data_IF_378833156406
#
_entry.id   IF_378833156406
#
_cell.length_a   1.000
_cell.length_b   1.000
_cell.length_c   1.000
_cell.angle_alpha   90.00
_cell.angle_beta   90.00
_cell.angle_gamma   90.00
#
_symmetry.space_group_name_H-M   'P 1'
#
loop_
_entity.id
_entity.type
_entity.pdbx_description
1 polymer ?
#
# COMPACT_ATOMS: atom_id res chain seq x y z
N UNK A 1 4.85 -4.38 14.96
CA UNK A 1 5.46 -5.53 14.08
C UNK A 1 6.87 -5.64 14.53
N UNK A 2 7.00 -6.96 14.37
CA UNK A 2 8.86 -7.10 14.58
C UNK A 2 9.48 -7.00 13.26
N UNK A 3 10.46 -6.81 13.29
CA UNK A 3 11.72 -6.11 12.11
C UNK A 3 11.73 -7.04 11.02
N UNK A 4 11.58 -8.40 11.20
CA UNK A 4 11.82 -9.14 10.30
C UNK A 4 10.56 -9.45 9.64
N UNK A 5 9.65 -9.55 10.20
CA UNK A 5 8.23 -9.26 9.78
C UNK A 5 7.24 -8.07 8.85
N UNK A 6 8.31 -6.89 9.70
CA UNK A 6 8.73 -5.68 8.92
C UNK A 6 8.79 -5.54 7.60
N UNK A 7 10.22 -6.08 7.52
CA UNK A 7 11.09 -6.37 5.73
C UNK A 7 9.96 -7.24 5.04
N UNK A 8 9.57 -8.03 5.21
CA UNK A 8 8.97 -8.99 4.44
C UNK A 8 7.55 -8.51 4.15
N UNK A 9 6.88 -8.04 5.10
CA UNK A 9 5.60 -7.07 4.40
C UNK A 9 5.92 -5.92 3.61
N UNK A 10 6.78 -5.10 3.64
CA UNK A 10 7.57 -3.85 2.84
C UNK A 10 8.21 -4.72 1.38
N UNK A 11 8.68 -5.60 1.66
CA UNK A 11 8.88 -6.66 0.18
C UNK A 11 8.11 -6.88 -0.62
N UNK A 12 6.75 -7.45 0.00
CA UNK A 12 5.39 -7.86 -0.69
C UNK A 12 4.85 -6.53 -1.10
N UNK A 13 4.46 -5.71 0.09
CA UNK A 13 3.62 -4.56 -0.70
C UNK A 13 4.50 -3.63 -1.58
N UNK A 14 5.89 -3.82 -1.72
CA UNK A 14 6.31 -3.14 -3.65
C UNK A 14 5.81 -3.84 -4.42
N UNK A 15 5.50 -5.35 -4.31
CA UNK A 15 4.25 -5.17 -6.06
C UNK A 15 3.07 -4.82 -5.66
N UNK A 16 2.45 -4.40 -4.90
CA UNK A 16 0.89 -4.22 -4.67
C UNK A 16 1.02 -2.33 -5.15
N UNK A 17 1.83 -1.59 -4.68
CA UNK A 17 1.93 -0.35 -4.42
C UNK A 17 3.24 0.63 -4.24
N UNK A 18 3.00 1.75 -4.07
CA UNK A 18 4.06 2.53 -4.04
C UNK A 18 4.23 3.11 -2.36
N UNK A 19 5.63 2.90 -1.74
CA UNK A 19 5.99 3.30 -0.59
C UNK A 19 6.09 4.77 -0.23
N UNK A 20 4.65 5.57 0.42
CA UNK A 20 5.20 6.79 0.69
C UNK A 20 6.16 6.95 1.65
N UNK A 21 6.02 6.24 2.68
CA UNK A 21 7.79 5.44 4.08
C UNK A 21 7.66 3.98 3.82
N UNK A 22 8.62 3.62 5.05
CA UNK A 22 8.57 2.26 4.85
C UNK A 22 7.63 0.83 4.98
N UNK A 23 6.47 1.91 5.92
CA UNK A 23 5.60 1.21 5.97
C UNK A 23 4.34 1.45 5.75
N UNK A 24 3.97 2.50 4.94
CA UNK A 24 2.56 3.29 4.34
C UNK A 24 2.78 3.02 2.67
N UNK A 25 1.74 2.55 2.30
CA UNK A 25 1.97 2.21 1.34
C UNK A 25 0.33 3.12 0.17
N UNK A 26 0.65 3.59 -1.48
CA UNK A 26 -0.13 3.92 -2.10
C UNK A 26 -0.44 2.76 -2.75
N UNK A 27 -1.75 2.07 -2.79
CA UNK A 27 -2.08 0.66 -3.87
C UNK A 27 -3.14 1.90 -4.76
N UNK A 28 -2.95 1.51 -6.60
CA UNK A 28 -3.84 1.76 -7.33
C UNK A 28 -4.31 0.39 -7.61
N UNK A 29 -5.34 -0.23 -7.00
CA UNK A 29 -5.93 -1.80 -6.90
C UNK A 29 -7.17 -1.94 -7.33
N UNK A 30 -7.83 -2.85 -8.36
CA UNK A 30 -9.00 -3.28 -8.77
C UNK A 30 -9.34 -4.35 -7.66
N UNK A 31 -10.62 -5.01 -7.24
CA UNK A 31 -11.19 -5.23 -6.63
C UNK A 31 -10.31 -7.21 -6.06
N UNK A 32 -9.79 -7.67 -7.61
CA UNK A 32 -9.06 -8.94 -7.75
C UNK A 32 -7.46 -8.54 -6.84
N UNK A 33 -6.61 -7.41 -6.95
CA UNK A 33 -5.50 -7.12 -6.56
C UNK A 33 -5.93 -6.98 -4.95
N UNK A 34 -6.48 -5.88 -4.49
CA UNK A 34 -6.52 -5.72 -3.61
C UNK A 34 -6.87 -7.86 -2.24
N UNK A 35 -7.82 -8.70 -3.06
CA UNK A 35 -7.78 -9.97 -2.68
C UNK A 35 -6.48 -10.35 -2.64
N UNK A 36 -5.86 -10.31 -3.54
CA UNK A 36 -4.57 -10.67 -3.78
C UNK A 36 -3.12 -10.52 -2.58
N UNK A 37 -3.32 -9.06 -2.52
CA UNK A 37 -2.51 -7.93 -1.58
C UNK A 37 -3.05 -9.04 0.03
N UNK A 38 -4.41 -8.84 0.31
CA UNK A 38 -4.48 -9.28 1.34
C UNK A 38 -4.11 -10.62 1.86
N UNK A 39 -4.54 -11.64 0.75
CA UNK A 39 -3.68 -13.19 1.12
C UNK A 39 -2.52 -12.91 1.19
N UNK A 40 -1.64 -12.33 0.39
CA UNK A 40 -0.32 -12.08 1.17
C UNK A 40 0.01 -11.83 2.38
N UNK A 41 -0.51 -10.33 2.66
CA UNK A 41 -0.20 -9.93 3.70
C UNK A 41 -0.73 -10.54 5.01
N UNK A 42 -1.62 -11.69 4.71
CA UNK A 42 -2.29 -13.09 5.99
C UNK A 42 -1.12 -13.90 6.24
N UNK A 43 -0.53 -14.24 5.05
CA UNK A 43 0.50 -15.05 5.45
C UNK A 43 1.68 -14.51 5.98
N UNK A 44 1.86 -13.76 6.46
CA UNK A 44 3.16 -12.89 6.91
C UNK A 44 3.19 -12.02 8.43
N UNK A 45 2.00 -11.59 8.49
CA UNK A 45 1.82 -11.32 9.70
C UNK A 45 1.43 -11.87 10.75
N UNK A 46 1.60 -11.69 12.11
CA UNK A 46 1.24 -12.19 13.50
C UNK A 46 -0.29 -11.33 13.70
N UNK A 47 -1.40 -11.80 13.33
CA UNK A 47 -2.58 -11.61 14.03
C UNK A 47 -2.79 -11.13 15.66
N UNK A 48 -2.24 -11.28 16.48
CA UNK A 48 -2.09 -11.12 17.59
C UNK A 48 -1.41 -10.10 18.09
N UNK A 49 -0.59 -9.85 17.46
CA UNK A 49 0.69 -8.78 17.55
C UNK A 49 0.70 -7.51 16.55
N UNK A 50 0.28 -7.64 15.13
CA UNK A 50 0.52 -7.00 13.82
C UNK A 50 -0.83 -6.50 13.51
N UNK A 51 -1.04 -5.37 13.13
CA UNK A 51 -2.12 -4.74 12.67
C UNK A 51 -1.62 -4.30 10.97
N UNK A 52 -2.68 -3.90 9.83
CA UNK A 52 -3.03 -3.83 8.81
C UNK A 52 -4.23 -2.80 8.58
N UNK A 53 -3.88 -1.66 8.02
CA UNK A 53 -5.27 -0.42 8.38
C UNK A 53 -5.28 -0.26 6.84
N UNK A 54 -6.34 -0.87 5.96
CA UNK A 54 -6.56 -0.16 4.64
C UNK A 54 -7.61 0.81 4.73
N UNK A 55 -7.38 1.98 3.98
CA UNK A 55 -8.12 3.05 3.90
C UNK A 55 -8.88 3.07 2.42
N UNK A 56 -9.59 3.36 2.22
CA UNK A 56 -10.53 3.57 0.57
C UNK A 56 -10.38 4.61 0.21
N UNK A 57 -9.59 5.26 -0.50
CA UNK A 57 -9.38 6.81 -0.52
C UNK A 57 -10.48 7.38 -1.75
N UNK A 58 -10.91 6.38 -2.22
CA UNK A 58 -11.58 5.87 -4.10
C UNK A 58 -11.10 6.08 -4.88
N UNK A 59 -11.83 6.33 -5.97
CA UNK A 59 -11.10 6.35 -7.60
C UNK A 59 -9.83 6.86 -8.05
N UNK A 60 -8.96 5.89 -8.39
CA UNK A 60 -7.83 6.32 -8.83
C UNK A 60 -7.24 7.71 -9.67
N UNK A 61 -8.03 7.96 -10.41
CA UNK A 61 -8.89 9.06 -11.31
C UNK A 61 -9.31 10.12 -10.46
N UNK A 62 -9.27 10.12 -9.30
CA UNK A 62 -10.38 10.95 -8.60
C UNK A 62 -9.42 12.07 -8.03
N UNK A 63 -9.84 13.05 -6.84
CA UNK A 63 -9.50 13.89 -6.00
C UNK A 63 -8.72 13.35 -4.89
N UNK A 64 -7.88 12.37 -4.94
CA UNK A 64 -7.29 11.83 -3.64
C UNK A 64 -6.35 12.69 -3.48
N UNK A 65 -5.19 13.07 -4.72
CA UNK A 65 -4.15 13.37 -4.46
C UNK A 65 -4.65 15.08 -3.64
N UNK A 66 -5.70 15.29 -3.94
CA UNK A 66 -5.81 16.74 -2.80
C UNK A 66 -6.57 16.95 -1.61
N UNK A 67 -6.74 14.95 -1.29
CA UNK A 67 -6.89 15.05 0.36
C UNK A 67 -5.59 14.73 1.10
N UNK A 68 -5.03 14.46 0.83
CA UNK A 68 -3.14 13.99 1.10
C UNK A 68 -2.74 15.34 1.23
N UNK A 69 -1.85 15.73 2.81
CA UNK A 69 -0.99 16.84 3.21
C UNK A 69 -0.14 16.41 3.35
N UNK A 70 1.28 16.27 2.85
CA UNK A 70 2.53 16.03 3.70
C UNK A 70 3.30 17.26 4.46
N UNK A 71 4.29 17.00 5.35
CA UNK A 71 5.01 18.25 5.85
C UNK A 71 6.27 17.80 5.25
N UNK A 72 7.26 18.79 5.00
CA UNK A 72 8.55 18.51 4.22
C UNK A 72 8.65 17.92 2.94
N UNK A 73 9.84 17.22 2.22
CA UNK A 73 9.57 16.76 1.16
C UNK A 73 8.38 15.99 1.28
N UNK A 74 7.66 16.53 -0.68
CA UNK A 74 6.82 15.30 -1.32
C UNK A 74 8.06 14.18 -2.32
N UNK A 75 7.78 12.94 -1.83
CA UNK A 75 7.98 12.44 -2.60
C UNK A 75 7.02 12.26 -4.26
N UNK A 76 7.68 12.43 -5.70
CA UNK A 76 7.17 12.54 -6.94
C UNK A 76 6.11 11.34 -6.77
N UNK A 77 4.94 11.61 -6.61
CA UNK A 77 4.04 10.62 -7.40
C UNK A 77 4.16 10.09 -8.54
N UNK A 78 4.86 8.77 -9.08
CA UNK A 78 4.71 7.87 -10.09
C UNK A 78 3.26 7.75 -10.53
N UNK A 79 3.00 7.84 -11.80
CA UNK A 79 1.98 7.65 -12.52
C UNK A 79 2.17 6.41 -12.92
N UNK A 80 2.14 5.22 -12.32
CA UNK A 80 2.02 3.59 -12.97
C UNK A 80 0.83 3.79 -12.74
N UNK A 81 -0.17 3.89 -13.55
CA UNK A 81 -1.37 3.55 -14.37
C UNK A 81 -0.88 1.94 -14.69
N UNK A 82 -1.48 0.88 -14.13
CA UNK A 82 -1.41 -0.71 -14.01
C UNK A 82 -1.55 -0.70 -15.73
N UNK A 83 -0.91 -1.42 -15.77
CA UNK A 83 -0.76 -1.62 -17.27
C UNK A 83 -1.35 -3.30 -16.91
N UNK A 84 -2.71 -2.70 -17.47
CA UNK A 84 -3.83 -3.52 -17.21
C UNK A 84 -3.85 -5.18 -18.57
N UNK A 85 -2.93 -5.92 -18.75
CA UNK A 85 -3.16 -7.11 -19.26
C UNK A 85 -4.51 -7.80 -19.80
#
# INVERSE_FOLDING_TARGET
MEPKRLAKVHKSMMGYGQPLHYSVFRCDLNSKGLDLMLSDLEKIINHKEDRIMIIDMGPAEGRVEERVRFLGVKQKWENHRARIF
#
